data_IF_835757773925
#
_entry.id   IF_835757773925
#
_cell.length_a   1.000
_cell.length_b   1.000
_cell.length_c   1.000
_cell.angle_alpha   90.00
_cell.angle_beta   90.00
_cell.angle_gamma   90.00
#
_symmetry.space_group_name_H-M   'P 1'
#
loop_
_entity.id
_entity.type
_entity.pdbx_description
1 polymer ?
#
# COMPACT_ATOMS: atom_id res chain seq x y z
N UNK A 1 -23.57 -81.92 -33.52
CA UNK A 1 -23.59 -80.68 -32.20
C UNK A 1 -22.58 -79.66 -32.31
N UNK A 2 -21.20 -80.12 -32.90
CA UNK A 2 -20.02 -78.48 -32.86
C UNK A 2 -20.75 -77.50 -33.46
N UNK A 3 -21.46 -77.61 -35.14
CA UNK A 3 -22.07 -76.48 -36.07
C UNK A 3 -23.03 -76.61 -35.04
N UNK A 4 -23.52 -76.62 -34.42
CA UNK A 4 -24.86 -75.62 -33.89
C UNK A 4 -23.80 -74.62 -32.62
N UNK A 5 -23.12 -75.22 -31.80
CA UNK A 5 -22.15 -74.81 -30.86
C UNK A 5 -21.80 -73.39 -31.35
N UNK A 6 -20.84 -73.83 -32.90
CA UNK A 6 -20.28 -72.55 -33.70
C UNK A 6 -21.28 -71.75 -34.08
N UNK A 7 -22.44 -72.05 -33.86
CA UNK A 7 -23.28 -70.77 -34.79
C UNK A 7 -23.84 -69.92 -33.51
N UNK A 8 -24.00 -70.57 -32.48
CA UNK A 8 -24.38 -69.70 -31.01
C UNK A 8 -23.64 -68.80 -30.95
N UNK A 9 -21.68 -69.23 -30.65
CA UNK A 9 -21.42 -68.70 -30.44
C UNK A 9 -20.91 -67.41 -31.53
N UNK A 10 -20.82 -67.19 -33.09
CA UNK A 10 -21.56 -66.28 -34.20
C UNK A 10 -22.46 -65.22 -33.74
N UNK A 11 -23.52 -65.93 -32.89
CA UNK A 11 -24.62 -64.58 -32.88
C UNK A 11 -24.51 -64.11 -31.53
N UNK A 12 -23.59 -64.69 -30.49
CA UNK A 12 -23.28 -64.34 -29.46
C UNK A 12 -22.25 -63.26 -29.64
N UNK A 13 -20.92 -63.62 -30.85
CA UNK A 13 -20.21 -62.41 -30.80
C UNK A 13 -20.90 -60.98 -31.88
N UNK A 14 -21.91 -61.49 -32.63
CA UNK A 14 -22.81 -60.36 -33.12
C UNK A 14 -23.69 -59.56 -32.62
N UNK A 15 -24.15 -60.04 -31.36
CA UNK A 15 -24.84 -59.76 -30.66
C UNK A 15 -23.71 -58.60 -29.61
N UNK A 16 -22.84 -58.98 -29.57
CA UNK A 16 -22.25 -57.92 -28.83
C UNK A 16 -20.78 -56.95 -29.43
N UNK A 17 -21.09 -56.88 -30.78
CA UNK A 17 -20.23 -56.11 -31.64
C UNK A 17 -20.21 -54.65 -31.18
N UNK A 18 -19.46 -53.87 -30.22
CA UNK A 18 -19.72 -52.36 -29.84
C UNK A 18 -19.82 -51.30 -31.06
N UNK A 19 -20.53 -50.72 -30.90
CA UNK A 19 -21.72 -49.82 -31.62
C UNK A 19 -20.39 -48.83 -32.38
N UNK A 20 -19.31 -48.73 -32.83
CA UNK A 20 -18.14 -48.77 -33.46
C UNK A 20 -18.44 -47.15 -33.87
N UNK A 21 -19.86 -46.87 -34.93
CA UNK A 21 -19.99 -45.76 -35.94
C UNK A 21 -20.60 -44.90 -34.57
N UNK A 22 -21.24 -45.11 -33.26
CA UNK A 22 -21.56 -44.20 -32.28
C UNK A 22 -20.11 -43.57 -31.59
N UNK A 23 -19.14 -44.29 -31.54
CA UNK A 23 -17.66 -43.67 -31.00
C UNK A 23 -17.19 -43.38 -32.14
N UNK A 24 -17.06 -43.22 -33.26
CA UNK A 24 -16.36 -42.79 -34.39
C UNK A 24 -17.25 -41.36 -34.68
N UNK A 25 -18.59 -41.06 -34.59
CA UNK A 25 -19.57 -39.93 -34.63
C UNK A 25 -19.06 -39.21 -33.42
N UNK A 26 -19.24 -39.83 -32.16
CA UNK A 26 -18.61 -38.64 -31.44
C UNK A 26 -17.13 -38.41 -31.10
N UNK A 27 -15.80 -39.19 -31.98
CA UNK A 27 -15.24 -38.52 -31.36
C UNK A 27 -14.56 -37.79 -32.57
N UNK A 28 -15.14 -37.29 -33.69
CA UNK A 28 -15.60 -36.72 -35.11
C UNK A 28 -16.39 -35.46 -34.63
N UNK A 29 -17.32 -35.39 -33.40
CA UNK A 29 -17.56 -34.32 -32.77
C UNK A 29 -17.19 -33.37 -32.09
N UNK A 30 -16.07 -34.66 -31.00
CA UNK A 30 -15.32 -33.68 -30.39
C UNK A 30 -14.34 -32.65 -30.74
N UNK A 31 -13.93 -33.30 -32.07
CA UNK A 31 -12.70 -33.01 -32.65
C UNK A 31 -12.91 -31.61 -33.17
N UNK A 32 -14.60 -31.30 -33.98
CA UNK A 32 -14.73 -30.42 -34.82
C UNK A 32 -15.90 -29.70 -33.63
N UNK A 33 -15.66 -29.45 -31.93
CA UNK A 33 -16.36 -28.72 -31.29
C UNK A 33 -14.84 -27.99 -30.84
N UNK A 34 -13.37 -28.91 -30.57
CA UNK A 34 -12.35 -28.44 -29.91
C UNK A 34 -11.80 -27.59 -31.02
N UNK A 35 -12.17 -27.77 -32.57
CA UNK A 35 -11.51 -26.43 -33.50
C UNK A 35 -12.26 -25.29 -33.36
N UNK A 36 -13.49 -25.98 -33.36
CA UNK A 36 -14.39 -23.96 -32.74
C UNK A 36 -14.25 -23.52 -32.02
N UNK A 37 -14.08 -24.62 -30.48
CA UNK A 37 -13.53 -23.61 -29.36
C UNK A 37 -12.22 -22.96 -29.22
N UNK A 38 -11.24 -23.69 -30.20
CA UNK A 38 -9.71 -23.05 -30.64
C UNK A 38 -9.84 -22.03 -31.32
N UNK A 39 -10.89 -21.71 -32.36
CA UNK A 39 -11.21 -20.41 -33.12
C UNK A 39 -11.79 -19.45 -32.20
N UNK A 40 -12.75 -20.19 -31.50
CA UNK A 40 -13.92 -18.83 -30.40
C UNK A 40 -12.45 -18.18 -30.05
N UNK A 41 -11.32 -19.07 -28.88
CA UNK A 41 -10.21 -18.44 -28.00
C UNK A 41 -9.24 -17.61 -28.78
N UNK A 42 -8.96 -18.52 -30.19
CA UNK A 42 -8.31 -17.44 -30.65
C UNK A 42 -8.45 -15.89 -31.70
N UNK A 43 -9.87 -15.51 -31.59
CA UNK A 43 -10.78 -14.53 -31.90
C UNK A 43 -11.18 -13.63 -30.85
N UNK A 44 -11.50 -14.23 -29.77
CA UNK A 44 -11.59 -13.47 -28.14
C UNK A 44 -10.55 -12.80 -27.62
N UNK A 45 -9.21 -13.69 -27.94
CA UNK A 45 -7.94 -13.36 -27.12
C UNK A 45 -6.65 -12.81 -28.03
N UNK A 46 -7.46 -12.56 -29.45
CA UNK A 46 -6.94 -11.43 -30.16
C UNK A 46 -7.93 -9.87 -30.15
N UNK A 47 -7.82 -9.40 -29.18
CA UNK A 47 -8.33 -7.71 -29.52
C UNK A 47 -7.33 -7.05 -30.21
N UNK A 48 -6.33 -7.77 -31.57
CA UNK A 48 -5.55 -6.97 -32.52
C UNK A 48 -6.63 -7.32 -34.19
N UNK A 49 -7.46 -6.15 -34.00
CA UNK A 49 -7.89 -5.66 -35.08
C UNK A 49 -6.78 -5.63 -36.39
N UNK A 50 -6.14 -6.41 -37.00
CA UNK A 50 -5.46 -6.43 -37.96
C UNK A 50 -6.53 -5.74 -39.15
N UNK A 51 -6.07 -4.43 -39.25
CA UNK A 51 -6.26 -3.69 -40.62
C UNK A 51 -5.33 -4.15 -41.62
N UNK A 52 -5.61 -5.03 -42.52
CA UNK A 52 -4.95 -5.09 -43.86
C UNK A 52 -4.74 -3.64 -44.74
N UNK A 53 -4.12 -2.81 -44.95
CA UNK A 53 -4.06 -2.18 -45.54
C UNK A 53 -4.30 -2.37 -46.92
N UNK A 54 -4.29 -1.49 -48.02
CA UNK A 54 -4.61 -2.16 -49.89
C UNK A 54 -3.49 -2.32 -50.58
N UNK A 55 -1.96 -2.68 -50.33
CA UNK A 55 -0.86 -2.98 -50.78
C UNK A 55 -0.65 -4.22 -49.34
N UNK A 56 -1.16 -5.51 -49.17
CA UNK A 56 -0.84 -6.42 -48.44
C UNK A 56 0.27 -6.36 -47.47
N UNK A 57 0.40 -5.30 -47.01
CA UNK A 57 1.39 -5.27 -45.49
C UNK A 57 1.04 -5.24 -44.47
N UNK A 58 1.13 -6.53 -43.47
CA UNK A 58 0.47 -6.39 -42.08
C UNK A 58 1.16 -5.59 -40.87
N UNK A 59 0.67 -3.52 -41.06
CA UNK A 59 0.99 -3.15 -40.27
C UNK A 59 0.46 -3.63 -38.97
N UNK A 60 1.92 -4.14 -37.86
CA UNK A 60 1.64 -4.50 -36.92
C UNK A 60 1.52 -3.27 -36.18
N UNK A 61 0.11 -3.17 -35.82
CA UNK A 61 -0.28 -1.69 -34.66
C UNK A 61 0.70 -1.69 -33.43
N UNK A 62 1.90 -1.71 -33.12
CA UNK A 62 2.46 -1.30 -31.75
C UNK A 62 1.89 0.00 -31.53
N UNK A 63 1.27 -0.59 -30.06
CA UNK A 63 0.29 0.21 -29.26
C UNK A 63 1.55 1.00 -28.98
N UNK A 64 1.83 2.00 -29.70
CA UNK A 64 3.06 3.25 -29.32
C UNK A 64 1.88 4.24 -28.35
N UNK A 65 1.72 4.19 -26.55
CA UNK A 65 1.65 4.87 -26.01
C UNK A 65 2.45 6.04 -26.39
N UNK A 66 2.71 6.98 -26.57
CA UNK A 66 3.32 7.98 -26.82
C UNK A 66 2.36 8.98 -26.00
N UNK A 67 2.76 8.25 -24.81
CA UNK A 67 1.82 9.50 -23.52
C UNK A 67 2.95 9.56 -22.74
N UNK A 68 3.97 10.94 -23.60
CA UNK A 68 4.91 11.11 -22.72
C UNK A 68 4.51 11.99 -21.47
N UNK A 69 3.24 12.30 -20.60
CA UNK A 69 2.06 12.49 -19.29
C UNK A 69 2.83 11.69 -18.48
N UNK A 70 4.05 12.16 -17.69
CA UNK A 70 4.50 11.68 -16.21
C UNK A 70 3.06 11.34 -15.57
N UNK A 71 2.95 10.12 -15.11
CA UNK A 71 2.20 9.47 -14.35
C UNK A 71 1.54 10.32 -12.90
N UNK A 72 0.78 10.73 -12.36
CA UNK A 72 0.61 11.16 -11.43
C UNK A 72 0.86 10.97 -10.00
N UNK A 73 1.53 8.84 -10.00
CA UNK A 73 2.12 8.55 -8.50
C UNK A 73 4.00 9.41 -8.88
N UNK A 74 4.33 9.16 -10.30
CA UNK A 74 5.49 9.52 -10.31
C UNK A 74 5.97 10.64 -10.22
N UNK A 75 5.18 12.09 -10.67
CA UNK A 75 5.08 13.42 -10.42
C UNK A 75 5.34 13.53 -8.96
N UNK A 76 4.09 12.44 -8.19
CA UNK A 76 3.95 13.08 -6.41
C UNK A 76 5.13 11.97 -6.16
N UNK A 77 5.54 11.46 -6.42
CA UNK A 77 7.54 10.58 -5.75
C UNK A 77 8.51 11.65 -6.53
N UNK A 78 8.15 12.29 -7.33
CA UNK A 78 9.73 13.10 -7.28
C UNK A 78 9.93 14.33 -6.58
N UNK A 79 8.21 14.93 -6.28
CA UNK A 79 7.94 15.80 -5.35
C UNK A 79 8.26 15.72 -3.63
N UNK A 80 8.07 14.40 -3.51
CA UNK A 80 7.48 14.06 -2.29
C UNK A 80 8.75 13.06 -1.62
N UNK A 81 9.38 12.32 -2.15
CA UNK A 81 10.08 11.40 -1.60
C UNK A 81 11.23 11.34 -0.76
N UNK A 82 12.12 12.81 -1.51
CA UNK A 82 12.80 13.57 -0.86
C UNK A 82 12.46 13.88 1.18
N UNK A 83 11.11 14.16 1.14
CA UNK A 83 10.78 14.64 1.82
C UNK A 83 10.05 13.67 3.20
N UNK A 84 10.30 12.07 2.80
CA UNK A 84 9.97 11.22 3.39
C UNK A 84 11.35 10.47 3.79
N UNK A 85 11.42 10.64 5.43
CA UNK A 85 12.54 9.54 6.05
C UNK A 85 12.24 8.40 6.35
N UNK A 86 13.20 7.42 6.61
CA UNK A 86 13.39 6.23 7.57
C UNK A 86 13.32 6.66 9.24
N UNK A 87 12.98 5.63 9.96
CA UNK A 87 13.38 5.97 11.01
C UNK A 87 13.31 4.35 11.74
N UNK A 88 14.59 4.85 12.40
CA UNK A 88 14.91 3.71 13.07
C UNK A 88 14.99 3.61 14.56
N UNK A 89 14.29 3.25 15.67
CA UNK A 89 14.61 2.95 17.04
C UNK A 89 14.56 1.91 17.71
N UNK A 90 15.36 1.96 18.94
CA UNK A 90 16.07 0.86 19.93
C UNK A 90 15.40 1.42 20.80
N UNK A 91 14.75 0.43 21.65
CA UNK A 91 14.43 0.89 23.65
C UNK A 91 14.58 -0.36 24.31
N UNK A 92 14.21 -0.46 25.66
CA UNK A 92 14.45 -1.67 26.33
C UNK A 92 12.58 -1.87 26.98
N UNK A 93 12.39 -3.05 26.38
CA UNK A 93 11.35 -3.13 27.48
C UNK A 93 11.47 -4.25 28.76
N UNK A 94 11.29 -3.77 29.68
CA UNK A 94 11.11 -4.45 31.19
C UNK A 94 9.75 -5.68 31.33
N UNK A 95 10.57 -6.82 31.48
CA UNK A 95 9.40 -7.75 31.69
C UNK A 95 9.25 -8.06 33.04
N UNK A 96 8.31 -8.54 33.21
CA UNK A 96 7.95 -8.77 34.80
C UNK A 96 8.95 -9.43 35.59
N UNK A 97 9.86 -9.65 35.55
CA UNK A 97 11.22 -10.30 36.14
C UNK A 97 12.16 -9.29 36.01
N UNK A 98 12.21 -8.27 35.75
CA UNK A 98 13.46 -7.18 35.76
C UNK A 98 14.70 -7.40 34.43
N UNK A 99 14.25 -8.04 33.74
CA UNK A 99 14.95 -8.59 32.76
C UNK A 99 14.71 -7.65 31.33
N UNK A 100 15.19 -6.62 30.93
CA UNK A 100 15.39 -5.69 30.02
C UNK A 100 15.73 -6.50 28.84
N UNK A 101 14.73 -6.16 27.37
CA UNK A 101 14.51 -6.98 26.35
C UNK A 101 14.91 -5.45 25.24
N UNK A 102 15.80 -5.49 24.51
CA UNK A 102 16.19 -5.02 23.69
C UNK A 102 14.85 -4.69 22.38
N UNK A 103 14.13 -3.95 22.54
CA UNK A 103 13.15 -3.65 21.56
C UNK A 103 13.44 -2.77 20.14
N UNK A 104 13.66 -3.10 18.75
CA UNK A 104 14.14 -2.97 17.22
C UNK A 104 12.63 -1.85 17.10
N UNK A 105 12.78 -0.53 17.03
CA UNK A 105 11.11 0.12 16.17
C UNK A 105 11.62 0.49 14.32
N UNK A 106 11.03 -0.12 13.92
CA UNK A 106 11.22 0.83 12.03
C UNK A 106 9.93 1.56 12.06
N UNK A 107 9.82 2.49 11.55
CA UNK A 107 8.67 3.55 10.85
C UNK A 107 9.43 4.77 9.60
N UNK A 108 8.45 5.45 9.40
CA UNK A 108 8.53 6.83 8.57
C UNK A 108 8.22 8.06 8.93
N UNK A 109 9.16 9.07 8.91
CA UNK A 109 8.75 10.34 8.81
C UNK A 109 9.03 10.88 7.96
N UNK A 110 8.43 12.37 7.84
CA UNK A 110 7.98 13.56 7.36
C UNK A 110 8.50 14.79 7.35
N UNK A 111 9.59 14.88 7.01
CA UNK A 111 10.21 16.46 7.21
C UNK A 111 9.25 17.83 7.51
N UNK A 112 9.00 18.32 8.19
CA UNK A 112 8.23 19.53 8.34
C UNK A 112 9.24 20.79 8.25
N UNK A 113 10.02 20.56 8.52
CA UNK A 113 11.11 21.97 8.66
C UNK A 113 12.34 21.87 7.32
N UNK A 114 13.46 22.64 7.14
CA UNK A 114 14.73 22.06 6.57
C UNK A 114 15.49 22.24 7.81
N UNK A 115 14.93 22.80 8.92
CA UNK A 115 16.07 22.44 10.24
C UNK A 115 16.17 21.18 11.03
N UNK A 116 15.56 20.67 10.18
CA UNK A 116 15.51 18.77 10.88
C UNK A 116 14.16 18.71 11.87
N UNK A 117 13.15 19.50 11.88
CA UNK A 117 12.03 18.89 12.09
C UNK A 117 11.22 17.77 11.44
N UNK A 118 10.92 16.37 11.83
CA UNK A 118 10.00 15.60 11.53
C UNK A 118 8.97 15.19 12.23
N UNK A 119 8.05 14.79 11.59
CA UNK A 119 6.66 14.32 11.69
C UNK A 119 6.29 12.90 11.66
N UNK A 120 6.06 12.20 12.59
CA UNK A 120 5.41 10.98 12.94
C UNK A 120 4.82 10.34 13.89
N UNK A 121 4.35 9.02 13.29
CA UNK A 121 3.64 8.57 14.93
C UNK A 121 4.17 8.27 16.38
N UNK A 122 3.53 8.14 17.47
CA UNK A 122 4.00 7.91 18.61
C UNK A 122 4.11 6.44 18.98
N UNK A 123 3.63 5.54 18.34
CA UNK A 123 4.36 4.22 18.08
C UNK A 123 5.73 3.70 17.71
N UNK A 124 5.80 4.46 16.47
CA UNK A 124 7.09 4.52 16.18
C UNK A 124 8.73 4.81 16.61
N UNK A 125 8.19 5.90 17.66
CA UNK A 125 9.01 6.18 18.20
C UNK A 125 8.28 5.76 20.03
N UNK A 126 7.95 4.67 20.07
CA UNK A 126 7.54 3.60 20.94
C UNK A 126 7.12 4.18 22.37
N UNK A 127 6.03 5.03 21.97
CA UNK A 127 5.73 5.76 22.31
C UNK A 127 6.09 6.23 23.51
N UNK A 128 6.90 7.04 22.98
CA UNK A 128 8.10 7.95 23.70
C UNK A 128 9.44 7.83 24.90
N UNK A 129 9.39 5.79 24.73
CA UNK A 129 10.35 4.85 25.11
C UNK A 129 11.58 4.59 24.59
N UNK A 130 11.72 5.21 23.44
CA UNK A 130 13.16 4.82 22.58
C UNK A 130 14.04 5.53 23.07
N UNK A 131 14.95 4.58 23.77
CA UNK A 131 16.65 5.24 24.19
C UNK A 131 17.28 5.77 22.98
N UNK A 132 17.21 5.05 21.53
CA UNK A 132 17.73 5.57 20.63
C UNK A 132 17.12 6.43 19.73
N UNK A 133 16.67 7.09 18.78
CA UNK A 133 16.31 7.42 17.88
C UNK A 133 17.08 7.73 16.45
N UNK A 134 17.04 6.84 15.00
CA UNK A 134 18.02 7.48 14.30
C UNK A 134 16.82 7.58 12.93
N UNK A 135 17.45 8.57 12.00
CA UNK A 135 16.86 9.22 10.64
C UNK A 135 17.84 8.44 9.68
N UNK A 136 16.78 7.99 8.60
CA UNK A 136 17.73 7.69 7.20
C UNK A 136 16.96 8.45 6.62
N UNK A 137 17.87 9.08 5.44
CA UNK A 137 17.23 9.75 4.38
C UNK A 137 17.29 9.24 3.10
N UNK A 138 16.53 9.28 1.74
CA UNK A 138 16.77 8.88 0.78
C UNK A 138 18.39 8.29 -0.04
N UNK A 139 18.93 9.50 0.53
CA UNK A 139 21.00 9.52 -0.29
C UNK A 139 21.57 8.56 0.53
N UNK A 140 20.76 7.72 1.67
CA UNK A 140 21.56 7.13 2.64
C UNK A 140 22.49 7.72 3.62
N UNK A 141 22.16 9.13 3.93
CA UNK A 141 22.58 9.84 5.01
C UNK A 141 21.83 9.25 6.44
N UNK A 142 22.93 9.20 7.44
CA UNK A 142 21.97 8.90 8.52
C UNK A 142 22.70 10.02 9.63
N UNK A 143 21.09 9.86 10.86
CA UNK A 143 21.55 10.51 12.04
C UNK A 143 20.81 10.70 12.83
N UNK A 144 21.80 10.70 14.54
CA UNK A 144 20.61 10.24 15.25
C UNK A 144 19.32 11.87 16.04
N UNK A 145 18.05 11.20 16.15
CA UNK A 145 17.22 12.31 16.51
C UNK A 145 16.72 12.44 17.78
N UNK A 146 16.58 13.78 18.44
CA UNK A 146 16.08 13.80 19.74
C UNK A 146 14.25 14.12 19.59
N UNK A 147 13.54 13.42 20.45
CA UNK A 147 11.74 12.89 20.57
C UNK A 147 11.93 14.82 21.22
N UNK A 148 10.93 15.76 20.89
CA UNK A 148 10.66 16.75 21.47
C UNK A 148 8.92 16.64 21.79
N UNK A 149 8.22 15.99 20.93
CA UNK A 149 7.00 15.93 22.02
C UNK A 149 6.70 14.54 20.97
N UNK A 150 5.24 14.26 21.92
CA UNK A 150 4.61 12.73 20.95
C UNK A 150 3.11 12.76 22.09
N UNK A 151 2.07 12.60 21.45
CA UNK A 151 0.68 12.01 21.94
C UNK A 151 0.37 10.35 21.62
N UNK A 152 -0.10 9.74 22.37
CA UNK A 152 -0.44 8.41 21.90
C UNK A 152 -1.61 8.05 21.29
N UNK A 153 -2.62 9.23 22.21
CA UNK A 153 -4.13 9.26 21.93
C UNK A 153 -4.28 9.68 20.43
N UNK A 154 -3.39 10.87 20.08
CA UNK A 154 -3.19 11.19 18.45
C UNK A 154 -2.85 10.16 17.73
N UNK A 155 -1.46 9.29 17.92
CA UNK A 155 -0.60 8.91 17.61
C UNK A 155 0.60 9.49 16.91
N UNK A 156 0.56 10.54 17.14
CA UNK A 156 1.53 11.24 17.00
C UNK A 156 2.96 11.84 17.35
N UNK A 157 4.02 11.90 17.08
CA UNK A 157 5.26 12.27 17.30
C UNK A 157 5.94 13.30 16.49
N UNK A 158 6.96 14.85 17.47
CA UNK A 158 7.84 14.86 16.38
C UNK A 158 9.21 15.06 17.35
N UNK A 159 10.05 14.65 16.04
CA UNK A 159 11.42 14.53 16.37
C UNK A 159 12.43 15.57 16.14
N UNK A 160 13.06 15.32 16.30
CA UNK A 160 14.79 16.65 15.56
C UNK A 160 15.78 15.90 15.60
N UNK A 161 16.44 15.88 14.28
CA UNK A 161 17.71 15.88 13.91
C UNK A 161 18.57 16.87 13.71
N UNK A 162 20.05 16.85 14.05
CA UNK A 162 20.51 18.15 13.68
C UNK A 162 20.91 18.31 12.45
N UNK A 163 20.59 17.39 11.01
CA UNK A 163 20.71 17.52 9.72
C UNK A 163 20.06 19.12 9.52
N UNK A 164 20.63 19.72 8.67
CA UNK A 164 20.18 20.73 7.89
C UNK A 164 19.62 20.84 6.49
N UNK A 165 19.44 21.74 5.85
CA UNK A 165 19.04 21.91 4.40
C UNK A 165 18.16 20.52 4.06
N UNK A 166 17.20 20.29 4.88
CA UNK A 166 16.02 19.18 4.75
C UNK A 166 14.95 19.64 3.94
N UNK A 167 14.47 18.92 2.81
CA UNK A 167 13.05 19.64 1.81
C UNK A 167 12.26 19.38 2.64
N UNK A 168 11.40 20.02 3.47
CA UNK A 168 9.72 19.84 3.65
C UNK A 168 8.93 19.88 2.91
N UNK A 169 7.75 18.77 3.18
CA UNK A 169 6.50 18.94 2.26
C UNK A 169 6.14 19.59 2.12
N UNK A 170 5.30 20.04 1.32
CA UNK A 170 3.84 20.99 1.49
C UNK A 170 2.88 20.45 2.17
N UNK A 171 2.72 20.86 3.01
CA UNK A 171 1.05 21.34 3.89
C UNK A 171 -0.09 21.28 2.69
N UNK A 172 -1.03 20.12 3.12
CA UNK A 172 -2.07 19.91 2.07
C UNK A 172 -2.97 20.72 3.33
N UNK A 173 -4.87 20.44 3.22
CA UNK A 173 -5.68 20.79 4.11
C UNK A 173 -6.81 19.53 3.50
N UNK A 174 -6.80 18.43 5.00
CA UNK A 174 -7.11 17.58 5.16
C UNK A 174 -8.96 17.68 4.73
N UNK A 175 -9.54 18.70 5.38
CA UNK A 175 -10.98 19.30 5.29
C UNK A 175 -11.26 19.17 4.30
N UNK A 176 -10.69 19.59 3.59
CA UNK A 176 -11.22 19.93 1.87
C UNK A 176 -10.96 18.50 0.83
N UNK A 177 -9.84 17.19 1.62
CA UNK A 177 -10.30 16.32 1.32
C UNK A 177 -11.44 15.63 1.20
N UNK A 178 -12.03 14.44 -0.28
CA UNK A 178 -13.42 13.79 -0.19
C UNK A 178 -13.28 12.45 -0.66
N UNK A 179 -14.22 11.90 -0.15
CA UNK A 179 -14.40 10.39 -0.46
C UNK A 179 -14.15 10.84 -2.33
N UNK A 180 -13.50 9.62 -2.97
CA UNK A 180 -12.71 9.64 -3.89
C UNK A 180 -11.46 10.25 -4.81
N UNK A 181 -11.10 11.39 -3.81
CA UNK A 181 -9.49 11.84 -4.27
C UNK A 181 -8.52 10.77 -4.17
N UNK A 182 -7.79 10.78 -4.82
CA UNK A 182 -6.54 10.35 -5.17
C UNK A 182 -5.56 10.55 -3.72
N UNK A 183 -5.37 9.18 -3.25
CA UNK A 183 -4.42 9.06 -2.13
C UNK A 183 -3.51 7.94 -2.58
N UNK A 184 -2.24 9.04 -1.86
CA UNK A 184 -0.97 8.33 -2.65
C UNK A 184 -0.14 8.59 -0.95
N UNK A 185 0.39 7.14 -0.42
CA UNK A 185 0.88 7.16 0.60
C UNK A 185 2.57 6.60 0.47
N UNK A 186 2.98 7.25 0.99
CA UNK A 186 4.56 7.44 0.65
C UNK A 186 5.43 7.13 2.42
N UNK A 187 5.93 5.89 2.32
CA UNK A 187 7.26 5.70 3.88
C UNK A 187 8.71 5.38 2.89
N UNK A 188 9.37 4.83 3.70
CA UNK A 188 10.48 4.72 3.80
C UNK A 188 11.00 3.30 4.73
N UNK A 189 10.41 2.41 4.70
CA UNK A 189 10.34 1.15 5.00
C UNK A 189 11.33 0.45 5.20
N UNK A 190 12.53 -0.05 6.50
CA UNK A 190 13.83 -0.75 6.04
C UNK A 190 14.74 -0.53 5.26
N UNK A 191 15.29 0.21 5.79
CA UNK A 191 17.34 0.45 5.09
C UNK A 191 17.29 0.62 3.61
N UNK A 192 18.55 0.12 3.13
CA UNK A 192 18.68 0.24 2.18
C UNK A 192 17.71 -0.90 1.13
N UNK A 193 17.23 -2.09 0.95
CA UNK A 193 16.59 -2.68 0.52
C UNK A 193 15.35 -2.66 0.19
N UNK A 194 14.56 -1.76 0.80
CA UNK A 194 13.27 -0.98 0.21
C UNK A 194 13.07 0.18 0.59
N UNK A 195 14.27 1.13 0.06
CA UNK A 195 13.62 2.85 0.35
C UNK A 195 12.82 3.13 -0.16
N UNK A 196 11.91 3.88 0.20
CA UNK A 196 11.12 5.01 -0.88
C UNK A 196 9.83 3.97 -1.13
N UNK A 197 9.27 3.15 -0.19
CA UNK A 197 7.78 2.32 -0.74
C UNK A 197 6.58 3.42 -1.13
N UNK A 198 6.33 3.32 -2.49
CA UNK A 198 4.84 4.35 -2.78
C UNK A 198 3.40 3.40 -2.86
N UNK A 199 2.25 3.60 -2.30
CA UNK A 199 1.32 3.01 -2.70
C UNK A 199 0.07 3.34 -2.94
N UNK A 200 -0.88 3.18 -4.11
CA UNK A 200 -1.98 4.36 -4.65
C UNK A 200 -3.04 3.78 -4.51
N UNK A 201 -3.65 4.86 -4.08
CA UNK A 201 -5.32 4.27 -4.27
C UNK A 201 -5.99 5.77 -4.31
N UNK A 202 -7.01 5.73 -3.25
CA UNK A 202 -8.23 6.72 -2.95
C UNK A 202 -8.60 6.84 -1.51
N UNK A 203 -9.18 7.79 -1.04
CA UNK A 203 -10.26 8.01 -0.03
C UNK A 203 -10.86 7.60 0.40
N UNK A 204 -11.57 6.44 1.06
CA UNK A 204 -12.14 5.47 1.04
C UNK A 204 -13.28 5.80 1.93
N UNK A 205 -12.75 7.02 2.73
CA UNK A 205 -13.99 7.48 3.81
C UNK A 205 -13.23 8.37 4.53
N UNK A 206 -14.10 9.09 5.27
CA UNK A 206 -13.61 9.97 6.30
C UNK A 206 -14.69 10.22 8.04
N UNK A 207 -14.27 10.66 8.85
CA UNK A 207 -14.25 10.43 10.32
C UNK A 207 -14.56 9.53 10.53
N UNK A 208 -13.62 7.86 10.54
CA UNK A 208 -14.00 7.16 11.09
C UNK A 208 -13.17 6.69 12.65
N UNK A 209 -13.78 6.23 13.09
CA UNK A 209 -13.22 5.57 15.06
C UNK A 209 -12.98 3.96 14.57
N UNK A 210 -11.56 3.89 15.10
CA UNK A 210 -11.22 2.60 15.44
C UNK A 210 -11.00 2.24 16.52
N UNK A 211 -11.14 1.27 16.78
CA UNK A 211 -10.53 0.62 18.51
C UNK A 211 -9.94 -0.62 17.84
N UNK A 212 -8.57 -0.34 19.12
CA UNK A 212 -7.10 -0.98 19.22
C UNK A 212 -7.62 -2.18 19.61
N UNK A 213 -6.61 -3.00 19.96
CA UNK A 213 -6.68 -4.09 20.41
C UNK A 213 -6.39 -4.02 21.97
N UNK A 214 -5.94 -3.17 22.77
CA UNK A 214 -5.71 -2.68 23.73
C UNK A 214 -7.33 -1.76 24.38
N UNK A 215 -7.99 -1.46 23.08
CA UNK A 215 -9.45 -0.77 23.90
C UNK A 215 -9.28 0.55 23.62
N UNK A 216 -8.22 1.11 23.17
CA UNK A 216 -7.96 2.79 23.16
C UNK A 216 -8.88 2.48 21.86
N UNK A 217 -9.34 4.11 21.72
CA UNK A 217 -9.85 4.36 20.25
C UNK A 217 -9.48 5.52 19.81
N UNK A 218 -9.24 5.56 18.56
CA UNK A 218 -8.87 6.73 17.75
C UNK A 218 -9.92 7.41 16.78
N UNK A 219 -10.23 8.54 16.95
CA UNK A 219 -11.06 8.81 16.27
C UNK A 219 -10.67 9.84 14.69
N UNK A 220 -11.92 10.69 14.11
CA UNK A 220 -11.68 11.21 12.83
C UNK A 220 -10.62 10.59 12.19
N UNK A 221 -10.14 9.70 11.78
CA UNK A 221 -9.54 9.04 10.69
C UNK A 221 -9.59 9.42 9.40
N UNK A 222 -9.11 9.28 8.77
CA UNK A 222 -9.37 8.98 6.79
C UNK A 222 -8.83 7.98 6.52
N UNK A 223 -9.90 6.85 5.90
CA UNK A 223 -9.38 5.60 5.05
C UNK A 223 -9.14 5.69 3.75
N UNK A 224 -7.89 4.99 3.84
CA UNK A 224 -7.84 5.00 2.27
C UNK A 224 -7.82 2.97 1.73
N UNK A 225 -7.61 3.02 0.64
CA UNK A 225 -7.63 1.37 0.17
C UNK A 225 -5.62 1.51 -0.88
N UNK A 226 -5.22 2.44 -0.75
CA UNK A 226 -3.90 2.44 -0.59
C UNK A 226 -2.78 1.66 0.68
N UNK A 227 -2.07 0.65 0.47
CA UNK A 227 -1.76 -0.12 1.09
C UNK A 227 -0.91 0.29 2.24
N UNK A 228 -1.33 0.27 3.33
CA UNK A 228 -0.85 0.94 4.77
C UNK A 228 -0.12 -0.22 5.84
N UNK A 229 0.94 -0.59 5.83
CA UNK A 229 2.22 -1.30 6.38
C UNK A 229 2.76 -0.97 7.49
N UNK A 230 3.15 -1.63 9.04
CA UNK A 230 4.10 -1.44 9.01
C UNK A 230 5.39 -0.37 8.97
N UNK A 231 5.64 -0.39 7.63
CA UNK A 231 7.15 0.01 7.18
C UNK A 231 6.58 1.49 6.96
N UNK A 232 5.24 2.11 6.10
CA UNK A 232 4.73 2.99 6.19
C UNK A 232 3.98 3.90 6.72
N UNK A 233 3.95 3.55 8.13
CA UNK A 233 3.68 3.81 9.50
C UNK A 233 4.36 5.22 10.01
N UNK A 234 4.35 6.32 10.30
CA UNK A 234 4.28 7.74 10.12
C UNK A 234 5.03 8.59 9.00
N UNK A 235 4.89 8.16 7.97
CA UNK A 235 4.99 8.38 6.27
C UNK A 235 3.80 9.25 6.19
N UNK A 236 3.56 9.86 5.09
CA UNK A 236 3.22 10.53 4.37
C UNK A 236 2.05 10.13 3.46
N UNK A 237 0.21 10.75 3.42
CA UNK A 237 -0.36 10.43 2.56
C UNK A 237 -0.64 11.68 1.75
N UNK A 238 -0.46 11.31 0.39
CA UNK A 238 -0.28 12.75 -0.46
C UNK A 238 -1.56 12.91 -1.62
N UNK A 239 -1.78 14.22 -1.37
CA UNK A 239 -3.09 14.38 -2.93
C UNK A 239 -2.16 14.42 -3.95
N UNK A 240 -2.95 13.96 -5.26
CA UNK A 240 -2.64 14.01 -6.51
C UNK A 240 -1.79 15.74 -6.81
N UNK A 241 -1.70 16.29 -6.27
CA UNK A 241 -0.57 17.76 -6.43
C UNK A 241 0.60 17.43 -5.80
N UNK A 242 0.66 16.57 -4.78
CA UNK A 242 1.96 16.29 -3.87
C UNK A 242 1.75 16.58 -2.54
N UNK A 243 0.60 17.00 -2.22
CA UNK A 243 0.62 18.16 -1.17
C UNK A 243 0.11 17.45 0.57
N UNK A 244 0.83 17.15 1.60
CA UNK A 244 0.32 16.23 2.63
C UNK A 244 -0.57 16.19 3.26
N UNK A 245 -1.82 15.48 2.94
CA UNK A 245 -3.15 15.44 3.23
C UNK A 245 -3.29 14.70 4.53
N UNK A 246 -2.12 13.41 5.39
CA UNK A 246 -2.70 12.77 6.61
C UNK A 246 -1.01 11.77 6.92
N UNK A 247 -0.63 12.20 7.91
CA UNK A 247 -0.12 10.70 8.50
C UNK A 247 -0.99 9.45 8.29
N UNK A 248 0.22 8.44 8.08
CA UNK A 248 -0.16 6.74 7.89
C UNK A 248 -0.47 6.41 9.03
N UNK A 249 -0.96 5.41 9.71
CA UNK A 249 -0.76 4.86 10.42
C UNK A 249 -1.20 3.39 10.12
N UNK A 250 -0.66 2.01 10.81
CA UNK A 250 -0.51 0.52 10.22
C UNK A 250 -1.47 0.50 12.14
N UNK A 251 -1.61 1.28 13.21
CA UNK A 251 -2.03 0.23 14.32
C UNK A 251 -3.47 -0.39 13.98
N UNK A 252 -3.97 0.38 12.92
CA UNK A 252 -5.31 -0.64 12.82
C UNK A 252 -5.02 -0.62 11.01
N UNK A 253 -4.62 -1.79 10.20
CA UNK A 253 -5.10 -2.34 8.70
C UNK A 253 -5.81 -3.45 9.00
N UNK A 254 -6.40 -3.49 7.70
CA UNK A 254 -7.20 -4.36 7.12
C UNK A 254 -6.84 -4.60 6.05
N UNK A 255 -6.85 -6.29 5.00
CA UNK A 255 -6.45 -6.01 3.71
C UNK A 255 -7.78 -5.21 3.02
N UNK A 256 -7.19 -4.43 2.08
CA UNK A 256 -7.55 -3.32 1.15
C UNK A 256 -8.02 -2.05 2.21
N UNK A 257 -7.68 -2.14 3.65
CA UNK A 257 -8.52 -1.13 4.57
C UNK A 257 -7.01 -0.29 5.33
N UNK A 258 -7.04 0.98 4.56
CA UNK A 258 -5.78 1.90 5.45
C UNK A 258 -6.16 2.92 6.22
N UNK A 259 -5.56 3.79 7.15
CA UNK A 259 -6.13 4.38 8.01
C UNK A 259 -5.11 5.60 8.11
N UNK A 260 -5.44 6.92 7.99
CA UNK A 260 -4.64 8.17 7.74
C UNK A 260 -4.64 9.13 9.32
N UNK A 261 -4.15 9.63 10.10
CA UNK A 261 -4.51 10.83 10.47
C UNK A 261 -4.24 12.02 9.56
N UNK A 262 -5.67 13.17 9.71
CA UNK A 262 -5.55 13.97 9.11
C UNK A 262 -4.84 15.30 9.32
N UNK A 263 -3.62 15.61 8.59
CA UNK A 263 -2.80 16.77 8.94
C UNK A 263 -3.20 17.98 9.33
N UNK A 264 -4.34 18.44 9.04
CA UNK A 264 -4.87 19.20 10.10
C UNK A 264 -4.72 19.16 11.58
N UNK A 265 -5.05 18.02 12.28
CA UNK A 265 -4.89 17.41 13.16
C UNK A 265 -3.46 17.76 14.30
N UNK A 266 -2.19 17.69 13.04
CA UNK A 266 -0.80 17.52 13.10
C UNK A 266 -0.47 19.09 13.42
N UNK A 267 -1.03 19.98 12.31
CA UNK A 267 -0.52 20.97 11.68
C UNK A 267 -0.63 22.05 12.78
N UNK A 268 -1.51 22.49 13.79
CA UNK A 268 -1.25 23.41 14.68
C UNK A 268 -0.13 23.17 15.70
N UNK A 269 -0.20 21.73 16.10
CA UNK A 269 1.26 20.71 16.80
C UNK A 269 2.80 21.15 16.10
N UNK A 270 2.83 21.13 15.01
CA UNK A 270 4.01 21.80 14.22
C UNK A 270 3.97 22.34 14.32
N UNK A 271 3.75 23.52 13.62
CA UNK A 271 3.37 25.08 13.87
C UNK A 271 4.22 25.47 15.23
N UNK A 272 3.54 25.19 16.39
CA UNK A 272 4.16 25.81 17.64
C UNK A 272 5.05 24.95 17.87
N UNK A 273 5.48 23.56 17.55
CA UNK A 273 7.19 23.06 18.10
C UNK A 273 8.13 23.94 16.75
N UNK A 274 7.91 24.29 16.03
CA UNK A 274 8.80 24.79 14.94
C UNK A 274 8.82 25.59 15.29
N UNK A 275 8.46 26.57 15.72
CA UNK A 275 8.27 28.35 16.17
C UNK A 275 9.38 28.04 17.50
N UNK A 276 9.49 27.28 18.12
CA UNK A 276 10.13 27.17 19.34
C UNK A 276 9.03 27.42 20.67
N UNK A 277 7.80 26.78 20.41
CA UNK A 277 6.74 26.98 21.83
C UNK A 277 6.84 25.29 22.31
N UNK A 278 6.33 25.55 23.28
CA UNK A 278 5.78 24.14 24.30
C UNK A 278 4.60 23.92 23.72
N UNK A 279 4.16 22.86 22.70
CA UNK A 279 2.74 22.27 22.67
C UNK A 279 2.21 21.33 23.98
N UNK A 280 1.95 22.10 25.34
CA UNK A 280 0.96 21.02 26.43
C UNK A 280 -0.59 21.06 25.50
N UNK A 281 -1.02 20.02 25.43
CA UNK A 281 -2.28 19.20 24.53
C UNK A 281 -3.50 19.76 25.76
N UNK A 282 -4.46 20.36 24.64
CA UNK A 282 -5.80 21.37 25.75
C UNK A 282 -6.06 19.74 26.44
N UNK A 283 -5.74 19.99 27.60
CA UNK A 283 -6.75 19.23 28.78
C UNK A 283 -8.15 19.49 28.66
N UNK A 284 -9.01 19.17 28.43
CA UNK A 284 -10.28 19.44 28.40
C UNK A 284 -10.39 19.03 30.32
N UNK A 285 -10.81 20.26 30.69
CA UNK A 285 -10.82 20.21 32.29
C UNK A 285 -12.32 19.39 32.43
N UNK A 286 -12.76 18.23 32.18
CA UNK A 286 -13.66 17.87 32.77
C UNK A 286 -13.34 16.95 33.64
N UNK A 287 -13.42 17.66 35.14
CA UNK A 287 -13.46 16.66 36.27
C UNK A 287 -14.84 15.95 36.40
N UNK A 288 -15.02 14.58 36.57
CA UNK A 288 -16.34 13.98 36.81
C UNK A 288 -15.96 13.42 38.25
#
# INVERSE_FOLDING_TARGET
NERKVENMIKEEIAKNKPKIGWLKALTIFLLIYSLVMSYFVAKNMTGITETINKNGQVESSTISIKNNSVSTENAVAKKSLDSVVGITTVGVQENMFFQGRVVEGVGSGVVVSKDGYILTNAHVVQDGKAEKIEVLLTNGKKSSAKLLWYDTTLDLAVIKTDMTGLKPVEMGDSDKVQIGDKAIAIGNPLGLDLQSTLTSGYISGKDRTITLQNGLQMDGLMQTDAAINSGNSGGGLFDQEGKLIGINTAKASAEGIGFTIPINVAKTIVDNIVSGGSFEGVKLGISG
#
